data_IF_306280686922
#
_entry.id   IF_306280686922
#
_cell.length_a   1.000
_cell.length_b   1.000
_cell.length_c   1.000
_cell.angle_alpha   90.00
_cell.angle_beta   90.00
_cell.angle_gamma   90.00
#
_symmetry.space_group_name_H-M   'P 1'
#
loop_
_entity.id
_entity.type
_entity.pdbx_description
1 polymer ?
#
# COMPACT_ATOMS: atom_id res chain seq x y z
N UNK A 1 -7.84 -6.27 -8.73
CA UNK A 1 -6.15 -6.34 -8.91
C UNK A 1 -5.56 -7.34 -8.85
N UNK A 2 -5.98 -8.58 -8.93
CA UNK A 2 -4.90 -9.54 -9.01
C UNK A 2 -4.19 -9.88 -10.65
N UNK A 3 -5.43 -9.92 -11.38
CA UNK A 3 -4.97 -10.02 -12.79
C UNK A 3 -4.33 -8.61 -13.30
N UNK A 4 -3.98 -7.35 -12.78
CA UNK A 4 -3.50 -6.39 -13.45
C UNK A 4 -1.84 -6.54 -13.20
N UNK A 5 -0.78 -6.45 -14.41
CA UNK A 5 0.65 -6.51 -13.88
C UNK A 5 0.98 -5.13 -13.92
N UNK A 6 0.53 -4.51 -13.30
CA UNK A 6 1.15 -2.74 -13.59
C UNK A 6 1.42 -2.46 -11.70
N UNK A 7 2.41 -1.36 -11.81
CA UNK A 7 2.48 -0.86 -10.13
C UNK A 7 1.21 -0.22 -9.66
N UNK A 8 1.28 -1.39 -8.66
CA UNK A 8 0.30 -0.38 -7.90
C UNK A 8 0.36 0.44 -6.48
N UNK A 9 -0.12 1.75 -6.85
CA UNK A 9 -0.05 2.93 -6.04
C UNK A 9 -1.17 2.84 -5.21
N UNK A 10 -1.11 3.09 -4.15
CA UNK A 10 -2.02 3.42 -2.91
C UNK A 10 -1.32 5.07 -2.67
N UNK A 11 -2.12 6.10 -2.26
CA UNK A 11 -2.16 7.49 -1.84
C UNK A 11 -2.90 7.20 -0.20
N UNK A 12 -2.64 7.69 0.78
CA UNK A 12 -2.88 8.07 1.81
C UNK A 12 -2.27 8.94 2.63
N UNK A 13 -3.43 9.39 4.11
CA UNK A 13 -2.34 10.21 4.77
C UNK A 13 -1.37 9.58 6.03
N UNK A 14 -0.63 10.20 6.02
CA UNK A 14 0.48 9.33 7.47
C UNK A 14 -0.26 8.72 8.15
N UNK A 15 -1.39 9.72 8.88
CA UNK A 15 -1.83 9.05 10.21
C UNK A 15 -2.86 7.48 9.63
N UNK A 16 -2.91 7.31 8.34
CA UNK A 16 -3.68 5.76 7.49
C UNK A 16 -2.25 4.96 7.94
N UNK A 17 -0.98 5.41 7.88
CA UNK A 17 -0.12 4.34 7.74
C UNK A 17 0.23 3.76 9.33
N UNK A 18 0.05 2.15 9.36
CA UNK A 18 0.03 1.82 10.74
C UNK A 18 1.32 0.64 10.68
N UNK A 19 2.29 0.93 12.01
CA UNK A 19 3.13 -0.40 11.64
C UNK A 19 3.30 -2.14 11.39
N UNK A 20 1.61 -2.02 11.63
CA UNK A 20 1.28 -3.44 11.13
C UNK A 20 -0.69 -3.21 11.36
N UNK A 21 -0.68 -4.23 9.99
CA UNK A 21 -2.45 -4.76 10.07
C UNK A 21 -2.41 -6.15 10.37
N UNK A 22 -3.64 -6.54 10.65
CA UNK A 22 -4.27 -8.01 10.01
C UNK A 22 -3.70 -8.16 8.45
N UNK A 23 -3.41 -9.34 8.07
CA UNK A 23 -2.97 -9.99 7.01
C UNK A 23 -4.16 -11.18 6.74
N UNK A 24 -4.63 -11.48 5.22
CA UNK A 24 -5.37 -12.51 5.02
C UNK A 24 -4.71 -12.92 3.73
N UNK A 25 -5.26 -13.92 3.86
CA UNK A 25 -4.69 -14.68 2.18
C UNK A 25 -5.17 -14.53 0.90
N UNK A 26 -6.53 -13.45 1.16
CA UNK A 26 -6.99 -12.80 -0.30
C UNK A 26 -5.83 -11.37 -0.39
N UNK A 27 -5.27 -11.14 0.74
CA UNK A 27 -5.06 -9.46 0.53
C UNK A 27 -3.45 -9.36 -0.25
N UNK A 28 -3.41 -7.78 -1.42
CA UNK A 28 -2.69 -7.82 -2.20
C UNK A 28 -2.19 -6.60 -1.63
N UNK A 29 -1.21 -6.11 -1.27
CA UNK A 29 -0.08 -5.18 -1.12
C UNK A 29 0.09 -4.07 -2.18
N UNK A 30 -0.01 -2.80 -2.26
CA UNK A 30 0.53 -2.00 -2.97
C UNK A 30 2.03 -2.17 -3.42
N UNK A 31 2.79 -1.90 -4.42
CA UNK A 31 3.82 -1.62 -4.63
C UNK A 31 4.40 -0.44 -3.95
N UNK A 32 3.82 0.92 -4.07
CA UNK A 32 4.29 2.01 -3.48
C UNK A 32 3.20 2.38 -2.74
N UNK A 33 3.59 3.38 -1.54
CA UNK A 33 2.62 3.68 -1.15
C UNK A 33 2.99 5.49 -0.97
N UNK A 34 2.01 6.36 -1.14
CA UNK A 34 2.58 8.17 -1.12
C UNK A 34 1.97 8.60 0.07
N UNK A 35 2.47 9.34 0.45
CA UNK A 35 1.81 10.40 1.97
C UNK A 35 1.92 11.96 1.23
N UNK A 36 1.68 12.65 1.97
CA UNK A 36 1.85 13.65 2.33
C UNK A 36 3.21 14.40 3.08
N UNK A 37 3.80 13.21 3.50
CA UNK A 37 5.20 13.14 4.35
C UNK A 37 6.39 12.55 3.71
N UNK A 38 6.28 10.92 2.45
CA UNK A 38 7.00 10.42 2.23
C UNK A 38 6.24 9.47 1.30
N UNK A 39 7.29 9.09 0.48
CA UNK A 39 7.30 8.02 -0.48
C UNK A 39 7.45 6.07 -0.15
N UNK A 40 6.68 5.31 0.37
CA UNK A 40 7.01 4.28 0.60
C UNK A 40 6.87 2.68 -0.08
N UNK A 41 8.06 2.64 -0.42
CA UNK A 41 8.26 1.75 -1.29
C UNK A 41 9.05 0.24 -0.90
N UNK A 42 8.06 -0.78 -1.50
CA UNK A 42 8.31 -2.17 -1.04
C UNK A 42 8.99 -3.32 -2.16
#
# INVERSE_FOLDING_TARGET
LKEVRAPKVGVAYSFQVLDRVPRDEGDEPVSILITEEEVIRR
#
